data_IF_192054369161
#
_entry.id   IF_192054369161
#
_cell.length_a   1.000
_cell.length_b   1.000
_cell.length_c   1.000
_cell.angle_alpha   90.00
_cell.angle_beta   90.00
_cell.angle_gamma   90.00
#
_symmetry.space_group_name_H-M   'P 1'
#
loop_
_entity.id
_entity.type
_entity.pdbx_description
1 polymer ?
#
# COMPACT_ATOMS: atom_id res chain seq x y z
N UNK A 1 6.40 36.35 -7.69
CA UNK A 1 5.93 35.23 -8.88
C UNK A 1 7.11 34.64 -9.52
N UNK A 2 8.24 34.01 -8.79
CA UNK A 2 9.13 33.18 -9.11
C UNK A 2 10.42 32.74 -8.02
N UNK A 3 10.18 31.92 -7.18
CA UNK A 3 11.32 31.71 -6.08
C UNK A 3 10.65 30.35 -5.30
N UNK A 4 9.83 30.06 -4.98
CA UNK A 4 9.50 29.20 -4.25
C UNK A 4 9.15 27.46 -4.69
N UNK A 5 9.16 27.18 -6.09
CA UNK A 5 9.51 26.11 -6.50
C UNK A 5 10.49 25.34 -6.51
N UNK A 6 11.42 25.38 -6.39
CA UNK A 6 12.76 25.17 -6.67
C UNK A 6 13.40 24.66 -4.91
N UNK A 7 12.73 24.52 -3.83
CA UNK A 7 13.02 24.31 -2.16
C UNK A 7 12.18 22.55 -2.50
N UNK A 8 11.28 22.89 -3.48
CA UNK A 8 10.13 20.99 -2.85
C UNK A 8 10.41 19.88 -3.87
N UNK A 9 11.69 20.39 -4.74
CA UNK A 9 11.82 19.36 -5.33
C UNK A 9 13.08 18.88 -4.74
N UNK A 10 14.02 18.71 -3.51
CA UNK A 10 14.46 18.28 -3.26
C UNK A 10 14.41 17.13 -2.18
N UNK A 11 13.18 16.91 -1.60
CA UNK A 11 12.62 15.59 -1.07
C UNK A 11 11.51 15.01 -1.76
N UNK A 12 11.86 15.15 -3.10
CA UNK A 12 11.30 14.18 -3.72
C UNK A 12 11.97 12.71 -4.69
N UNK A 13 13.05 13.43 -4.93
CA UNK A 13 13.69 12.70 -6.00
C UNK A 13 15.02 13.23 -4.60
N UNK A 14 15.98 12.07 -4.88
CA UNK A 14 17.52 11.69 -4.38
C UNK A 14 18.39 12.92 -5.34
N UNK A 15 19.68 13.18 -4.40
CA UNK A 15 20.78 13.76 -4.91
C UNK A 15 20.92 14.12 -6.42
N UNK A 16 21.06 15.14 -6.64
CA UNK A 16 22.62 15.96 -7.77
C UNK A 16 23.69 15.35 -7.47
N UNK A 17 24.41 15.08 -8.48
CA UNK A 17 26.35 15.65 -8.46
C UNK A 17 26.45 16.64 -9.07
N UNK A 18 27.29 17.91 -8.01
CA UNK A 18 27.39 18.74 -8.85
C UNK A 18 29.24 18.48 -9.96
N UNK A 19 29.06 19.85 -10.91
CA UNK A 19 30.00 19.79 -11.53
C UNK A 19 31.39 19.23 -11.42
N UNK A 20 31.73 18.91 -12.87
CA UNK A 20 33.41 18.83 -13.74
C UNK A 20 33.47 20.09 -14.30
N UNK A 21 34.44 20.49 -13.70
CA UNK A 21 35.74 21.81 -13.88
C UNK A 21 36.37 20.93 -14.83
N UNK A 22 36.89 21.31 -16.31
CA UNK A 22 37.68 20.99 -17.21
C UNK A 22 39.19 21.75 -16.65
N UNK A 23 40.43 20.37 -16.93
CA UNK A 23 41.35 20.09 -17.76
C UNK A 23 42.46 21.19 -17.04
N UNK A 24 43.47 20.44 -16.12
CA UNK A 24 45.34 20.58 -17.12
C UNK A 24 46.02 19.09 -16.46
N UNK A 25 46.86 18.98 -17.96
CA UNK A 25 47.59 18.06 -18.27
C UNK A 25 48.90 17.70 -17.12
N UNK A 26 49.13 16.50 -16.96
CA UNK A 26 50.22 16.35 -16.62
C UNK A 26 50.92 14.39 -16.80
N UNK A 27 51.27 14.26 -18.14
CA UNK A 27 52.04 13.28 -18.15
C UNK A 27 52.94 12.40 -16.87
N UNK A 28 52.93 11.39 -16.65
CA UNK A 28 54.42 10.57 -16.40
C UNK A 28 54.23 9.25 -16.29
N UNK A 29 54.76 8.43 -17.68
CA UNK A 29 55.67 7.11 -17.67
C UNK A 29 55.21 6.23 -16.83
N UNK A 30 54.72 4.96 -17.55
CA UNK A 30 55.07 3.44 -17.30
C UNK A 30 55.63 3.20 -15.63
N UNK A 31 55.25 2.32 -15.33
CA UNK A 31 55.70 0.83 -15.47
C UNK A 31 54.65 -0.83 -15.44
N UNK A 32 55.02 -1.39 -16.23
CA UNK A 32 54.36 -2.61 -15.88
C UNK A 32 55.06 -3.90 -15.11
N UNK A 33 54.48 -4.21 -14.14
CA UNK A 33 54.89 -5.81 -13.71
C UNK A 33 53.20 -6.62 -13.56
N UNK A 34 53.86 -8.03 -14.41
CA UNK A 34 52.84 -8.70 -14.47
C UNK A 34 53.22 -9.81 -12.85
N UNK A 35 51.81 -10.28 -12.23
CA UNK A 35 51.82 -11.60 -11.94
C UNK A 35 50.82 -12.45 -12.08
N UNK A 36 51.18 -13.60 -12.71
CA UNK A 36 50.11 -14.08 -12.93
C UNK A 36 50.46 -15.23 -11.51
N UNK A 37 49.18 -15.46 -10.86
CA UNK A 37 48.88 -17.06 -10.11
C UNK A 37 47.48 -17.28 -10.24
N UNK A 38 47.63 -18.05 -10.84
CA UNK A 38 46.99 -19.19 -11.32
C UNK A 38 46.37 -20.01 -9.76
N UNK A 39 45.29 -19.80 -8.83
CA UNK A 39 44.95 -21.02 -7.91
C UNK A 39 44.08 -21.28 -7.87
N UNK A 40 44.02 -22.46 -8.37
CA UNK A 40 42.72 -23.52 -8.37
C UNK A 40 42.29 -23.47 -7.35
N UNK A 41 40.60 -23.03 -7.37
CA UNK A 41 39.92 -23.30 -6.76
C UNK A 41 39.01 -24.34 -7.02
N UNK A 42 39.24 -25.62 -5.62
CA UNK A 42 37.94 -26.52 -5.57
C UNK A 42 36.56 -26.15 -5.53
N UNK A 43 35.71 -26.29 -6.64
CA UNK A 43 34.37 -26.35 -6.30
C UNK A 43 33.88 -27.48 -5.34
N UNK A 44 34.10 -27.38 -3.97
CA UNK A 44 33.04 -27.26 -3.32
C UNK A 44 31.64 -26.97 -3.19
N UNK A 45 30.52 -28.14 -3.42
CA UNK A 45 29.64 -27.71 -3.90
C UNK A 45 28.84 -27.21 -2.22
N UNK A 46 29.14 -26.06 -2.02
CA UNK A 46 28.72 -25.50 -1.11
C UNK A 46 26.71 -25.11 -1.12
N UNK A 47 26.14 -26.26 -0.23
CA UNK A 47 25.01 -26.26 -0.22
C UNK A 47 24.71 -24.70 0.44
N UNK A 48 24.20 -23.78 0.04
CA UNK A 48 23.47 -22.56 0.67
C UNK A 48 22.89 -22.71 2.44
N UNK A 49 23.30 -21.95 3.05
CA UNK A 49 22.74 -21.92 4.21
C UNK A 49 21.35 -21.62 4.08
N UNK A 50 21.02 -21.20 3.38
CA UNK A 50 19.91 -20.23 3.54
C UNK A 50 18.20 -21.26 2.70
N UNK A 51 18.37 -22.68 3.07
CA UNK A 51 17.48 -23.40 2.48
C UNK A 51 16.57 -23.69 3.26
N UNK A 52 16.01 -22.95 4.34
CA UNK A 52 14.88 -23.12 5.36
C UNK A 52 13.66 -23.31 3.96
N UNK A 53 13.72 -23.98 3.44
CA UNK A 53 12.35 -24.74 2.85
C UNK A 53 11.54 -25.33 4.03
N UNK A 54 10.79 -24.37 4.96
CA UNK A 54 9.89 -25.01 5.80
C UNK A 54 8.48 -25.57 4.70
N UNK A 55 7.64 -26.89 5.36
CA UNK A 55 7.43 -27.62 4.77
C UNK A 55 5.79 -26.63 4.38
N UNK A 56 5.76 -26.20 3.19
CA UNK A 56 4.70 -25.51 2.45
C UNK A 56 4.92 -23.90 1.73
N UNK A 57 6.24 -23.89 1.72
CA UNK A 57 6.79 -22.78 0.91
C UNK A 57 5.78 -22.59 -0.39
N UNK A 58 4.71 -21.83 -0.35
CA UNK A 58 3.86 -20.76 -1.20
C UNK A 58 4.70 -20.47 -2.42
N UNK A 59 4.70 -21.17 -3.66
CA UNK A 59 5.43 -21.06 -4.96
C UNK A 59 4.80 -19.42 -5.44
N UNK A 60 5.43 -17.82 -5.57
CA UNK A 60 4.68 -16.95 -5.99
C UNK A 60 4.40 -16.98 -7.71
N UNK A 61 3.54 -16.61 -7.90
CA UNK A 61 2.92 -16.52 -9.29
C UNK A 61 3.39 -15.34 -9.84
N UNK A 62 4.07 -15.21 -11.14
CA UNK A 62 4.42 -14.27 -12.12
C UNK A 62 3.33 -13.27 -12.61
N UNK A 63 2.75 -12.33 -12.25
CA UNK A 63 1.07 -11.74 -12.71
C UNK A 63 2.09 -11.00 -14.18
N UNK A 64 3.29 -10.25 -13.71
CA UNK A 64 3.53 -9.54 -14.85
C UNK A 64 5.05 -9.11 -14.74
N UNK A 65 6.06 -8.79 -15.97
CA UNK A 65 7.26 -8.55 -15.99
C UNK A 65 7.60 -7.10 -16.12
N UNK A 66 6.63 -6.40 -16.59
CA UNK A 66 6.46 -4.63 -17.11
C UNK A 66 5.50 -3.76 -16.21
N UNK A 67 5.82 -4.66 -14.44
CA UNK A 67 5.16 -3.16 -13.34
C UNK A 67 6.02 -2.21 -13.30
N UNK A 68 5.48 -1.09 -12.80
CA UNK A 68 6.03 0.28 -12.65
C UNK A 68 6.91 0.22 -11.61
N UNK A 69 7.58 1.10 -10.97
CA UNK A 69 7.75 1.21 -9.31
C UNK A 69 7.07 1.49 -8.12
N UNK A 70 5.56 1.39 -8.46
CA UNK A 70 4.85 1.24 -7.10
C UNK A 70 3.54 0.39 -7.83
N UNK A 71 3.85 -0.57 -9.05
CA UNK A 71 3.23 -1.93 -9.59
C UNK A 71 1.59 -2.27 -8.48
N UNK A 72 2.14 -2.81 -7.17
CA UNK A 72 1.17 -3.30 -6.43
C UNK A 72 0.93 -1.96 -5.12
N UNK A 73 1.80 -0.59 -5.02
CA UNK A 73 1.81 0.14 -4.14
C UNK A 73 -0.24 0.72 -3.54
N UNK A 74 0.20 0.99 -2.41
CA UNK A 74 -1.05 1.50 -2.02
C UNK A 74 -1.85 0.32 -1.75
N UNK A 75 -1.48 0.12 0.02
CA UNK A 75 -1.76 -1.12 1.00
C UNK A 75 -3.75 -0.91 1.15
N UNK A 76 -3.95 0.36 1.29
CA UNK A 76 -5.41 0.84 1.25
C UNK A 76 -6.29 0.43 -0.01
N UNK A 77 -5.50 0.74 -1.20
CA UNK A 77 -6.44 0.85 -2.74
C UNK A 77 -6.46 -0.74 -2.54
N UNK A 78 -7.31 -1.57 -2.45
CA UNK A 78 -7.42 -2.99 -2.75
C UNK A 78 -7.51 -3.35 -4.33
N UNK A 79 -6.42 -4.32 -4.57
CA UNK A 79 -6.11 -4.56 -5.93
C UNK A 79 -6.94 -6.51 -6.40
N UNK A 80 -7.46 -6.85 -5.35
CA UNK A 80 -7.81 -7.95 -5.28
C UNK A 80 -9.07 -8.29 -4.70
N UNK A 81 -10.52 -8.99 -5.48
CA UNK A 81 -11.60 -9.87 -5.49
C UNK A 81 -11.41 -10.57 -5.73
N UNK A 82 -12.04 -11.92 -4.53
CA UNK A 82 -12.50 -12.78 -5.50
C UNK A 82 -14.33 -12.97 -5.22
N UNK A 83 -15.15 -13.43 -6.11
CA UNK A 83 -16.11 -13.94 -6.10
C UNK A 83 -16.14 -14.77 -7.25
N UNK A 84 -17.37 -16.21 -6.38
CA UNK A 84 -17.62 -16.77 -7.02
C UNK A 84 -16.93 -18.08 -7.85
N UNK A 85 -15.68 -18.31 -6.51
CA UNK A 85 -14.75 -19.57 -7.23
C UNK A 85 -13.62 -18.27 -8.45
N UNK A 86 -13.51 -17.41 -8.29
CA UNK A 86 -12.83 -16.43 -9.60
C UNK A 86 -11.88 -15.44 -8.53
N UNK A 87 -10.68 -15.13 -8.39
CA UNK A 87 -9.61 -14.13 -8.20
C UNK A 87 -9.69 -13.38 -9.27
N UNK A 88 -10.19 -12.24 -9.27
CA UNK A 88 -9.32 -10.99 -9.97
C UNK A 88 -8.52 -9.87 -9.32
N UNK A 89 -7.15 -10.12 -10.17
CA UNK A 89 -5.89 -9.12 -9.48
C UNK A 89 -5.42 -8.37 -10.60
N UNK A 90 -5.78 -6.82 -9.99
CA UNK A 90 -5.27 -5.68 -10.49
C UNK A 90 -3.97 -5.13 -10.30
N UNK A 91 -3.58 -4.55 -11.19
CA UNK A 91 -2.10 -3.74 -10.90
C UNK A 91 -1.82 -2.85 -12.06
N UNK A 92 -0.31 -1.86 -11.58
CA UNK A 92 -0.36 -1.24 -12.98
C UNK A 92 1.24 -1.38 -12.96
N UNK A 93 0.82 -1.39 -14.73
CA UNK A 93 2.40 -1.94 -15.60
C UNK A 93 2.66 -0.38 -15.89
N UNK A 94 3.93 -0.15 -16.36
CA UNK A 94 4.75 0.80 -17.09
C UNK A 94 5.10 0.68 -18.27
N UNK A 95 4.99 0.63 -19.55
CA UNK A 95 5.06 0.16 -20.66
C UNK A 95 5.61 1.27 -21.77
N UNK A 96 6.41 0.95 -22.97
CA UNK A 96 6.56 2.07 -23.70
C UNK A 96 5.93 2.79 -24.14
N UNK A 97 4.00 2.64 -24.33
CA UNK A 97 2.59 3.36 -24.25
C UNK A 97 2.41 4.21 -23.23
N UNK A 98 2.92 4.09 -22.10
CA UNK A 98 2.77 4.50 -21.20
C UNK A 98 2.06 3.91 -19.68
N UNK A 99 1.67 4.51 -18.74
CA UNK A 99 1.08 3.46 -17.99
C UNK A 99 -0.32 2.96 -18.20
N UNK A 100 -0.34 1.80 -17.34
CA UNK A 100 -1.14 0.72 -17.97
C UNK A 100 -2.13 -0.40 -16.82
N UNK A 101 -3.05 0.17 -16.48
CA UNK A 101 -4.01 -0.57 -15.52
C UNK A 101 -4.40 -2.22 -16.07
N UNK A 102 -3.66 -2.97 -15.06
CA UNK A 102 -4.14 -4.52 -15.81
C UNK A 102 -4.96 -5.23 -14.99
N UNK A 103 -5.40 -6.33 -15.46
CA UNK A 103 -5.95 -7.01 -14.55
C UNK A 103 -6.03 -8.95 -14.81
N UNK A 104 -5.58 -9.78 -14.54
CA UNK A 104 -5.66 -11.16 -14.48
C UNK A 104 -6.93 -11.84 -13.85
N UNK A 105 -7.57 -12.64 -14.14
CA UNK A 105 -8.65 -14.09 -13.56
C UNK A 105 -7.67 -14.94 -13.24
N UNK A 106 -8.18 -15.28 -11.77
CA UNK A 106 -7.68 -16.87 -11.47
C UNK A 106 -8.96 -17.60 -11.22
N UNK A 107 -8.92 -18.64 -12.81
CA UNK A 107 -10.02 -19.74 -11.74
C UNK A 107 -9.68 -20.82 -11.30
N UNK A 108 -9.84 -20.60 -9.67
CA UNK A 108 -9.71 -21.41 -8.78
C UNK A 108 -9.85 -22.67 -8.68
N UNK A 109 -10.97 -23.39 -9.51
CA UNK A 109 -11.49 -24.65 -9.27
C UNK A 109 -10.40 -25.65 -10.35
N UNK A 110 -9.40 -24.72 -11.19
CA UNK A 110 -8.47 -25.38 -11.80
C UNK A 110 -7.09 -24.38 -11.50
N UNK A 111 -6.98 -23.65 -11.04
CA UNK A 111 -5.63 -22.94 -10.90
C UNK A 111 -5.08 -22.51 -12.53
N UNK A 112 -5.52 -22.22 -12.87
CA UNK A 112 -5.72 -21.41 -14.42
C UNK A 112 -5.72 -19.76 -14.69
N UNK A 113 -4.60 -19.08 -14.70
CA UNK A 113 -4.72 -17.66 -15.15
C UNK A 113 -5.42 -17.88 -16.34
N UNK A 114 -6.29 -17.02 -16.70
CA UNK A 114 -6.54 -15.71 -17.33
C UNK A 114 -5.10 -15.14 -19.07
N UNK A 115 -5.19 -14.24 -19.76
CA UNK A 115 -4.50 -13.76 -20.40
C UNK A 115 -4.82 -12.41 -19.63
N UNK A 116 -3.46 -11.06 -19.68
CA UNK A 116 -3.66 -10.11 -19.27
C UNK A 116 -4.55 -9.67 -19.65
N UNK A 117 -5.66 -8.61 -19.51
CA UNK A 117 -6.50 -7.55 -20.17
C UNK A 117 -6.13 -5.94 -19.29
N UNK A 118 -6.35 -5.22 -20.43
CA UNK A 118 -6.15 -3.59 -20.14
C UNK A 118 -7.67 -2.91 -19.49
N UNK A 119 -7.67 -2.67 -18.55
CA UNK A 119 -8.59 -1.76 -18.11
C UNK A 119 -8.78 -0.60 -18.79
N UNK A 120 -7.52 0.37 -18.43
CA UNK A 120 -6.93 1.92 -19.09
C UNK A 120 -6.12 2.31 -19.04
N UNK A 121 -5.42 3.35 -19.24
CA UNK A 121 -4.11 4.09 -19.02
C UNK A 121 -3.86 4.78 -17.09
N UNK A 122 -2.78 5.19 -17.18
CA UNK A 122 -2.60 5.87 -16.00
C UNK A 122 -1.87 7.10 -16.02
N UNK A 123 -1.86 8.22 -15.37
CA UNK A 123 -0.72 8.87 -15.04
C UNK A 123 0.35 9.02 -15.27
N UNK A 124 0.57 8.29 -14.03
CA UNK A 124 1.96 8.33 -13.62
C UNK A 124 2.02 6.76 -12.35
N UNK A 125 3.05 6.37 -12.18
CA UNK A 125 3.22 5.43 -10.59
C UNK A 125 2.15 5.72 -9.67
N UNK A 126 1.71 6.68 -9.56
CA UNK A 126 0.58 6.46 -8.56
C UNK A 126 -0.76 6.70 -9.41
N UNK A 127 -1.06 5.93 -10.25
CA UNK A 127 -2.51 5.90 -11.04
C UNK A 127 -3.16 4.45 -10.76
N UNK A 128 -2.77 3.60 -9.85
CA UNK A 128 -2.97 2.07 -9.78
C UNK A 128 -4.69 2.19 -9.20
N UNK A 129 -5.21 0.70 -9.63
CA UNK A 129 -5.98 0.68 -9.41
C UNK A 129 -6.55 0.61 -7.80
N UNK A 130 -7.57 0.81 -7.96
CA UNK A 130 -9.22 0.13 -6.74
C UNK A 130 -10.34 -0.43 -6.62
N UNK A 131 -10.17 -2.10 -6.38
CA UNK A 131 -11.17 -2.73 -6.96
C UNK A 131 -12.19 -3.43 -6.04
N UNK A 132 -13.37 -3.37 -6.18
CA UNK A 132 -14.38 -3.70 -5.21
C UNK A 132 -15.46 -4.67 -5.91
N UNK A 133 -16.70 -5.11 -5.24
CA UNK A 133 -17.86 -5.94 -5.89
C UNK A 133 -19.10 -5.84 -5.86
N UNK A 134 -20.02 -5.21 -6.50
CA UNK A 134 -21.50 -5.46 -6.08
C UNK A 134 -21.88 -6.98 -5.85
N UNK A 135 -23.08 -6.66 -5.15
CA UNK A 135 -24.06 -8.11 -4.66
C UNK A 135 -24.25 -8.99 -5.72
N UNK A 136 -24.52 -8.36 -7.28
CA UNK A 136 -24.36 -9.04 -8.32
C UNK A 136 -23.11 -9.51 -9.26
N UNK A 137 -22.17 -9.45 -8.73
CA UNK A 137 -20.84 -9.84 -8.75
C UNK A 137 -20.15 -8.92 -9.89
N UNK A 138 -20.60 -7.67 -10.57
CA UNK A 138 -20.24 -6.86 -10.66
C UNK A 138 -18.82 -6.09 -10.60
N UNK A 139 -17.89 -6.35 -11.41
CA UNK A 139 -16.51 -5.81 -10.78
C UNK A 139 -16.13 -4.03 -10.81
N UNK A 140 -15.81 -3.08 -9.69
CA UNK A 140 -15.75 -1.71 -10.00
C UNK A 140 -14.60 -1.79 -9.87
N UNK A 141 -14.25 -0.45 -10.73
CA UNK A 141 -12.28 -0.34 -10.53
C UNK A 141 -12.35 1.32 -10.69
N UNK A 142 -11.60 1.91 -9.81
CA UNK A 142 -11.40 3.29 -9.72
C UNK A 142 -9.91 3.57 -9.89
N UNK A 143 -9.34 4.20 -10.85
CA UNK A 143 -8.04 4.42 -11.01
C UNK A 143 -7.47 5.70 -11.83
N UNK A 144 -6.04 5.66 -12.41
CA UNK A 144 -5.59 7.11 -13.01
C UNK A 144 -4.81 8.13 -12.32
N UNK A 145 -5.49 8.42 -11.02
CA UNK A 145 -4.66 9.88 -11.14
C UNK A 145 -3.17 10.33 -10.12
N UNK A 146 -3.04 11.25 -10.44
CA UNK A 146 -1.56 11.79 -9.31
C UNK A 146 -1.91 12.90 -9.73
N UNK A 147 -2.96 13.86 -8.96
CA UNK A 147 -3.62 15.22 -8.82
C UNK A 147 -4.44 15.30 -10.44
N UNK A 148 -5.33 14.87 -10.71
CA UNK A 148 -6.35 14.24 -11.88
C UNK A 148 -7.60 14.28 -11.22
N UNK A 149 -8.65 14.48 -12.22
CA UNK A 149 -9.67 13.63 -12.03
C UNK A 149 -9.68 12.07 -12.25
N UNK A 150 -10.51 11.39 -11.33
CA UNK A 150 -10.36 9.83 -11.53
C UNK A 150 -11.24 9.18 -12.77
N UNK A 151 -10.77 8.08 -13.27
CA UNK A 151 -11.38 7.22 -14.06
C UNK A 151 -11.77 6.19 -13.66
N UNK A 152 -13.48 5.57 -13.69
CA UNK A 152 -14.34 4.60 -13.10
C UNK A 152 -14.70 3.87 -14.50
N UNK A 153 -14.78 2.50 -14.61
CA UNK A 153 -15.22 1.35 -14.54
C UNK A 153 -15.69 0.26 -14.09
N UNK A 154 -16.56 -0.13 -14.73
CA UNK A 154 -17.33 -1.60 -13.85
C UNK A 154 -17.54 -2.65 -15.47
N UNK A 155 -17.41 -3.81 -14.45
CA UNK A 155 -17.35 -4.82 -16.00
C UNK A 155 -18.29 -5.23 -16.76
N UNK A 156 -18.48 -5.33 -17.87
CA UNK A 156 -19.35 -4.96 -18.65
C UNK A 156 -20.49 -6.75 -18.65
N UNK A 157 -19.64 -7.79 -17.67
CA UNK A 157 -20.39 -8.91 -17.70
C UNK A 157 -20.02 -9.13 -15.85
N UNK A 158 -20.87 -9.73 -14.68
CA UNK A 158 -20.27 -10.02 -13.79
C UNK A 158 -20.11 -11.27 -13.54
N UNK A 159 -17.89 -11.14 -13.05
CA UNK A 159 -17.36 -12.21 -12.35
C UNK A 159 -16.44 -12.11 -13.49
N UNK A 160 -16.30 -10.95 -14.09
CA UNK A 160 -15.93 -11.14 -15.54
C UNK A 160 -14.69 -9.92 -15.64
N UNK A 161 -13.51 -9.74 -15.97
CA UNK A 161 -12.63 -8.32 -16.01
C UNK A 161 -12.00 -8.37 -17.31
N UNK A 162 -12.65 -9.16 -18.24
CA UNK A 162 -12.31 -9.04 -19.35
C UNK A 162 -12.62 -8.15 -20.99
N UNK A 163 -13.76 -7.24 -19.65
CA UNK A 163 -14.28 -6.52 -20.48
C UNK A 163 -15.00 -5.32 -20.10
N UNK A 164 -14.82 -4.19 -20.40
CA UNK A 164 -15.49 -3.26 -18.92
C UNK A 164 -16.50 -2.32 -20.38
N UNK A 165 -17.14 -1.29 -19.24
CA UNK A 165 -17.77 -0.83 -19.93
C UNK A 165 -17.33 0.73 -20.12
N UNK A 166 -17.71 1.50 -21.27
CA UNK A 166 -17.22 3.28 -20.89
C UNK A 166 -16.67 3.48 -19.98
N UNK A 167 -15.65 4.55 -19.74
CA UNK A 167 -15.07 5.12 -18.98
C UNK A 167 -15.65 6.60 -18.65
N UNK A 168 -16.12 6.47 -17.07
CA UNK A 168 -16.64 8.08 -16.48
C UNK A 168 -15.35 8.84 -15.85
N UNK A 169 -15.28 9.83 -16.09
CA UNK A 169 -14.58 10.62 -15.25
C UNK A 169 -15.02 11.37 -14.10
N UNK A 170 -14.62 12.06 -12.75
CA UNK A 170 -15.13 12.28 -11.71
C UNK A 170 -14.35 12.46 -10.69
N UNK A 171 -14.67 13.34 -9.75
CA UNK A 171 -13.28 14.27 -8.94
C UNK A 171 -12.68 15.10 -9.56
N UNK A 172 -11.64 16.01 -8.74
CA UNK A 172 -10.76 16.86 -9.50
C UNK A 172 -9.58 16.50 -8.56
N UNK A 173 -8.48 16.64 -9.11
CA UNK A 173 -7.07 16.94 -8.03
C UNK A 173 -6.64 15.87 -6.98
N UNK A 174 -7.51 14.39 -7.38
CA UNK A 174 -8.03 13.61 -6.22
C UNK A 174 -6.44 12.50 -6.69
N UNK A 175 -6.06 11.66 -5.82
CA UNK A 175 -4.91 10.62 -5.97
C UNK A 175 -5.55 9.73 -4.71
N UNK A 176 -4.96 8.36 -4.74
CA UNK A 176 -4.94 7.54 -3.97
C UNK A 176 -6.49 6.77 -3.51
N UNK A 177 -7.36 6.47 -3.96
CA UNK A 177 -8.34 5.40 -4.34
C UNK A 177 -8.91 4.82 -3.27
N UNK A 178 -9.70 4.80 -2.06
CA UNK A 178 -10.01 3.19 -1.13
C UNK A 178 -11.47 3.24 -1.44
N UNK A 179 -11.94 2.12 -2.30
CA UNK A 179 -12.79 1.93 -3.09
C UNK A 179 -13.69 0.64 -1.98
N UNK A 180 -14.60 0.72 -1.50
CA UNK A 180 -15.31 0.08 -0.97
C UNK A 180 -17.13 -0.50 -1.32
N UNK A 181 -18.01 -1.44 -1.52
CA UNK A 181 -19.40 -1.67 -1.79
C UNK A 181 -19.84 -1.25 -0.54
N UNK A 182 -20.99 -1.15 -0.46
CA UNK A 182 -21.78 -1.04 0.64
C UNK A 182 -22.95 -2.72 0.63
N UNK A 183 -23.62 -2.35 1.81
CA UNK A 183 -24.63 -3.42 1.58
C UNK A 183 -25.78 -3.44 0.66
N UNK A 184 -26.13 -1.87 0.06
CA UNK A 184 -26.97 -1.79 -0.50
C UNK A 184 -26.70 -1.13 -2.09
N UNK A 185 -25.51 -1.79 -2.42
CA UNK A 185 -24.70 -1.89 -3.37
C UNK A 185 -23.93 -0.08 -3.65
N UNK A 186 -24.43 0.63 -3.23
CA UNK A 186 -23.76 1.82 -3.18
C UNK A 186 -21.97 2.29 -2.89
N UNK A 187 -21.20 2.97 -3.40
CA UNK A 187 -20.18 2.36 -3.45
C UNK A 187 -19.55 3.99 -2.73
N UNK A 188 -18.51 3.51 -2.02
CA UNK A 188 -17.95 4.46 -1.05
C UNK A 188 -16.51 4.76 -1.64
N UNK A 189 -16.25 5.76 -2.08
CA UNK A 189 -14.60 6.05 -2.50
C UNK A 189 -14.16 7.11 -1.33
N UNK A 190 -12.73 7.15 -0.93
CA UNK A 190 -12.16 7.98 0.09
C UNK A 190 -10.78 8.21 -0.75
N UNK A 191 -10.53 9.79 -1.03
CA UNK A 191 -9.49 9.91 -1.63
C UNK A 191 -8.39 11.03 -0.86
N UNK A 192 -7.35 11.62 -1.61
CA UNK A 192 -6.85 12.77 -1.20
C UNK A 192 -6.98 13.60 -2.23
N UNK A 193 -8.09 14.76 -1.90
CA UNK A 193 -7.86 15.98 -2.58
C UNK A 193 -6.39 17.17 -2.43
N UNK A 194 -6.06 17.57 -3.10
CA UNK A 194 -4.65 18.29 -3.19
C UNK A 194 -5.43 19.99 -3.82
N UNK A 195 -4.43 20.93 -3.16
CA UNK A 195 -4.65 22.26 -3.16
C UNK A 195 -3.45 23.11 -3.76
N UNK A 196 -3.35 23.87 -4.68
CA UNK A 196 -2.36 25.31 -4.41
C UNK A 196 -1.92 25.62 -3.25
N UNK A 197 -2.99 26.66 -2.59
CA UNK A 197 -2.79 27.20 -1.34
C UNK A 197 -4.02 26.83 0.05
N UNK A 198 -4.81 26.16 -0.22
CA UNK A 198 -5.31 25.32 0.44
C UNK A 198 -4.82 24.21 1.49
N UNK A 199 -4.92 23.97 2.79
CA UNK A 199 -4.70 22.52 3.10
C UNK A 199 -5.70 21.20 2.63
N UNK A 200 -4.56 20.17 2.30
CA UNK A 200 -5.10 19.21 1.51
C UNK A 200 -5.98 18.38 2.46
N UNK A 201 -6.98 17.57 2.18
CA UNK A 201 -7.99 16.82 2.53
C UNK A 201 -8.47 15.26 1.87
N UNK A 202 -9.10 14.97 2.91
CA UNK A 202 -9.41 13.30 2.18
C UNK A 202 -10.87 14.11 1.93
N UNK A 203 -11.57 13.24 0.49
CA UNK A 203 -12.99 13.48 0.80
C UNK A 203 -13.70 12.22 0.40
N UNK A 204 -15.10 12.16 0.93
CA UNK A 204 -15.87 10.62 0.63
C UNK A 204 -16.82 11.08 -0.90
N UNK A 205 -16.76 10.07 -1.49
CA UNK A 205 -17.58 9.97 -2.70
C UNK A 205 -18.56 9.37 -2.55
N UNK A 206 -19.58 9.21 -3.49
CA UNK A 206 -20.45 8.03 -3.37
C UNK A 206 -21.05 7.91 -4.57
N UNK A 207 -21.39 6.39 -4.89
CA UNK A 207 -22.36 6.07 -6.27
C UNK A 207 -23.19 5.14 -5.93
N UNK A 208 -24.21 5.79 -5.84
CA UNK A 208 -25.51 4.83 -6.14
C UNK A 208 -25.35 3.61 -7.46
N UNK A 209 -26.23 2.14 -6.86
CA UNK A 209 -26.39 1.58 -8.18
C UNK A 209 -27.08 2.36 -9.96
N UNK A 210 -26.30 2.36 -11.24
CA UNK A 210 -26.77 3.54 -11.67
C UNK A 210 -27.09 4.58 -11.61
N UNK A 211 -26.89 5.38 -10.53
CA UNK A 211 -26.44 6.52 -10.48
C UNK A 211 -25.31 7.86 -10.80
N UNK A 212 -24.76 8.72 -10.90
CA UNK A 212 -23.81 9.72 -11.02
C UNK A 212 -23.05 9.33 -9.49
N UNK A 213 -21.54 9.93 -9.49
CA UNK A 213 -20.72 9.98 -8.79
C UNK A 213 -21.39 11.24 -7.62
N UNK A 214 -21.36 11.26 -6.71
CA UNK A 214 -22.18 12.47 -6.04
C UNK A 214 -21.10 12.63 -4.85
N UNK A 215 -20.74 14.04 -4.11
CA UNK A 215 -20.35 13.89 -3.34
C UNK A 215 -19.29 15.81 -3.80
N UNK A 216 -18.12 16.20 -3.10
CA UNK A 216 -17.04 15.21 -2.10
C UNK A 216 -18.15 15.69 -0.33
N UNK A 217 -18.09 14.84 0.33
CA UNK A 217 -18.27 15.02 1.82
C UNK A 217 -16.63 15.24 1.95
N UNK A 218 -16.40 16.36 3.01
CA UNK A 218 -14.50 16.39 3.46
C UNK A 218 -14.90 15.56 5.13
N UNK A 219 -14.32 14.06 5.04
CA UNK A 219 -13.82 13.57 6.08
C UNK A 219 -12.51 13.79 6.63
N UNK A 220 -11.80 14.54 6.12
CA UNK A 220 -10.29 15.21 7.03
C UNK A 220 -9.52 15.96 6.77
N UNK A 221 -9.18 16.40 7.05
CA UNK A 221 -8.63 17.97 6.29
C UNK A 221 -6.95 18.33 7.46
N UNK A 222 -5.79 18.39 6.70
CA UNK A 222 -4.72 19.05 7.03
C UNK A 222 -5.02 20.15 7.97
N UNK A 223 -4.14 20.31 9.10
CA UNK A 223 -4.41 21.98 9.46
C UNK A 223 -3.25 23.22 9.17
N UNK A 224 -2.36 22.23 8.38
CA UNK A 224 -1.58 23.46 7.52
C UNK A 224 -1.63 23.09 5.54
N UNK A 225 -1.46 24.38 5.19
CA UNK A 225 -1.38 24.15 3.59
C UNK A 225 -0.17 23.84 3.32
N UNK A 226 -0.21 23.32 2.26
CA UNK A 226 1.17 22.37 1.44
C UNK A 226 1.02 20.88 1.41
N UNK A 227 2.27 20.40 1.18
CA UNK A 227 2.07 19.01 0.95
C UNK A 227 1.20 18.29 2.42
N UNK A 228 0.83 17.80 2.15
CA UNK A 228 0.17 16.22 2.74
C UNK A 228 -0.56 15.12 2.74
N UNK A 229 -0.11 14.50 3.61
CA UNK A 229 -0.39 12.71 3.08
C UNK A 229 -1.10 12.03 3.90
N UNK A 230 -2.02 11.46 3.35
CA UNK A 230 -3.11 10.67 4.06
C UNK A 230 -2.56 9.30 3.97
N UNK A 231 -2.45 8.51 4.76
CA UNK A 231 -2.66 7.23 4.48
C UNK A 231 -4.10 6.94 5.09
N UNK A 232 -5.39 6.69 4.35
CA UNK A 232 -6.76 6.67 4.41
C UNK A 232 -6.99 4.67 4.14
N UNK A 233 -8.03 4.57 4.86
CA UNK A 233 -8.55 3.34 4.84
C UNK A 233 -9.16 3.15 4.90
N UNK A 234 -10.52 2.77 4.60
CA UNK A 234 -11.70 2.86 4.78
C UNK A 234 -12.14 1.52 4.84
N UNK A 235 -13.59 0.95 5.51
CA UNK A 235 -13.98 -0.97 5.08
C UNK A 235 -15.50 -0.67 6.18
N UNK A 236 -15.78 -2.06 5.72
CA UNK A 236 -16.91 -2.22 6.52
C UNK A 236 -16.61 -3.03 7.32
N UNK A 237 -17.66 -3.31 8.42
CA UNK A 237 -17.53 -4.38 9.61
C UNK A 237 -17.65 -5.66 8.93
N UNK A 238 -17.43 -6.44 9.17
CA UNK A 238 -17.58 -7.77 9.24
C UNK A 238 -19.18 -8.18 8.80
N UNK A 239 -20.02 -7.57 9.53
CA UNK A 239 -21.48 -7.43 9.40
C UNK A 239 -22.60 -6.38 8.33
N UNK A 240 -21.44 -5.79 7.41
CA UNK A 240 -21.50 -4.82 6.58
C UNK A 240 -22.77 -4.02 6.75
N UNK A 241 -22.47 -3.46 8.33
CA UNK A 241 -23.23 -2.28 8.32
C UNK A 241 -22.98 -1.12 8.62
N UNK A 242 -21.27 -1.38 9.62
CA UNK A 242 -20.97 -0.19 10.35
C UNK A 242 -19.33 0.60 9.00
N UNK A 243 -19.36 1.34 9.14
CA UNK A 243 -18.24 1.63 8.00
C UNK A 243 -16.97 2.40 9.05
N UNK A 244 -15.83 1.25 8.85
CA UNK A 244 -14.60 2.26 9.53
C UNK A 244 -13.84 3.00 9.00
N UNK A 245 -13.34 3.89 9.68
CA UNK A 245 -12.03 4.54 8.96
C UNK A 245 -11.13 5.04 9.94
N UNK A 246 -9.59 4.66 9.12
CA UNK A 246 -8.48 4.83 9.53
C UNK A 246 -7.59 5.40 8.77
N UNK A 247 -6.33 6.26 9.36
CA UNK A 247 -5.62 7.55 8.59
C UNK A 247 -4.67 7.75 9.00
N UNK A 248 -3.49 7.91 8.78
CA UNK A 248 -2.24 8.90 8.79
C UNK A 248 -2.20 9.69 8.36
N UNK A 249 -2.32 11.04 9.17
CA UNK A 249 -2.18 12.26 8.75
C UNK A 249 -0.63 12.62 9.08
N UNK A 250 -0.26 13.04 7.58
CA UNK A 250 1.31 13.61 7.62
C UNK A 250 1.37 15.19 7.43
N UNK A 251 1.74 15.95 8.01
CA UNK A 251 1.32 17.15 7.89
C UNK A 251 2.81 18.52 7.87
N UNK A 252 2.72 19.70 7.24
CA UNK A 252 3.63 20.45 7.87
C UNK A 252 5.17 20.35 6.94
N UNK A 253 5.09 20.09 5.64
CA UNK A 253 6.31 19.50 5.06
C UNK A 253 6.51 20.87 4.73
N UNK A 254 8.22 20.91 4.94
CA UNK A 254 8.48 22.38 4.28
C UNK A 254 10.09 21.82 3.31
N UNK A 255 11.00 22.78 3.50
CA UNK A 255 12.53 22.66 2.79
C UNK A 255 13.37 22.06 3.63
N UNK A 256 12.48 22.06 5.35
CA UNK A 256 13.58 21.24 6.41
C UNK A 256 13.30 20.10 6.42
N UNK A 257 12.02 19.35 6.07
CA UNK A 257 11.45 18.77 6.97
C UNK A 257 10.16 18.04 6.15
N UNK A 258 10.29 16.54 5.95
CA UNK A 258 9.17 15.92 5.48
C UNK A 258 8.31 15.18 6.32
N UNK A 259 6.99 16.16 6.63
CA UNK A 259 6.12 15.84 7.25
C UNK A 259 6.53 15.87 8.47
N UNK A 260 6.49 17.05 9.53
CA UNK A 260 6.96 17.53 10.69
C UNK A 260 6.16 16.85 11.76
N UNK A 261 4.83 16.89 11.50
CA UNK A 261 4.14 15.91 12.27
C UNK A 261 3.30 14.99 11.93
N UNK A 262 2.79 13.95 12.39
CA UNK A 262 1.79 12.80 11.90
C UNK A 262 1.28 12.91 12.93
N UNK A 263 0.41 12.08 13.12
CA UNK A 263 -1.11 11.49 13.60
C UNK A 263 -1.62 10.29 12.67
N UNK A 264 -1.37 8.89 13.36
CA UNK A 264 -2.60 7.77 13.32
C UNK A 264 -3.73 7.95 14.23
N UNK A 265 -4.61 7.92 13.85
CA UNK A 265 -6.29 8.27 13.91
C UNK A 265 -7.23 7.24 13.11
N UNK A 266 -8.31 7.21 14.03
CA UNK A 266 -9.36 6.16 13.80
C UNK A 266 -10.82 7.17 14.11
N UNK A 267 -12.25 6.41 13.03
CA UNK A 267 -13.67 6.99 13.57
C UNK A 267 -14.51 5.89 12.98
N UNK A 268 -15.53 6.25 13.24
CA UNK A 268 -16.38 5.02 12.81
C UNK A 268 -18.12 5.97 12.45
N UNK A 269 -18.85 5.20 11.36
CA UNK A 269 -19.90 5.48 11.10
C UNK A 269 -21.08 4.32 10.87
N UNK A 270 -22.42 4.63 11.30
CA UNK A 270 -23.43 3.62 11.40
C UNK A 270 -24.67 4.30 10.27
N UNK A 271 -24.14 5.43 9.76
CA UNK A 271 -24.93 6.04 9.18
C UNK A 271 -24.79 6.53 7.97
N UNK A 272 -23.84 5.42 7.01
CA UNK A 272 -23.55 5.52 5.43
C UNK A 272 -22.44 6.31 5.15
N UNK A 273 -21.75 7.65 6.39
CA UNK A 273 -20.84 8.30 6.89
C UNK A 273 -21.18 9.58 7.05
N UNK A 274 -22.65 9.55 7.34
CA UNK A 274 -23.37 11.24 7.35
C UNK A 274 -22.90 11.99 8.77
N UNK A 275 -22.30 11.13 9.80
CA UNK A 275 -21.56 11.34 10.94
C UNK A 275 -20.90 10.13 11.58
N UNK A 276 -19.75 10.59 12.50
CA UNK A 276 -18.22 9.76 12.31
C UNK A 276 -18.18 9.47 13.75
N UNK A 277 -17.37 8.78 14.49
CA UNK A 277 -17.83 9.08 15.85
C UNK A 277 -16.34 8.43 16.32
N UNK A 278 -15.86 8.41 17.50
CA UNK A 278 -14.50 7.89 18.52
C UNK A 278 -15.10 6.18 18.57
N UNK A 279 -13.74 5.62 18.80
CA UNK A 279 -13.99 4.17 19.38
C UNK A 279 -15.00 4.18 20.68
N UNK A 280 -14.89 5.35 21.66
CA UNK A 280 -15.82 5.40 23.04
C UNK A 280 -17.32 6.00 22.55
N UNK A 281 -17.71 6.37 21.46
CA UNK A 281 -18.83 6.72 20.72
C UNK A 281 -18.99 8.18 21.14
N UNK A 282 -18.24 8.92 21.22
CA UNK A 282 -17.90 10.31 21.39
C UNK A 282 -18.09 10.94 19.91
N UNK A 283 -18.96 11.91 19.37
CA UNK A 283 -18.77 12.54 17.98
C UNK A 283 -17.76 13.00 18.16
N UNK A 284 -17.43 12.76 16.58
CA UNK A 284 -16.01 13.93 16.00
C UNK A 284 -17.05 14.67 14.88
N UNK A 285 -16.66 16.85 15.05
CA UNK A 285 -16.76 17.41 14.18
C UNK A 285 -16.44 16.99 12.61
N UNK A 286 -16.58 16.63 11.82
CA UNK A 286 -16.27 17.11 10.26
C UNK A 286 -16.10 18.20 9.80
N UNK A 287 -14.80 18.76 9.06
CA UNK A 287 -13.94 17.74 8.62
C UNK A 287 -12.89 17.39 9.96
N UNK A 288 -12.48 15.76 10.23
CA UNK A 288 -11.85 15.43 10.93
C UNK A 288 -10.37 16.12 11.00
N UNK A 289 -9.42 16.07 11.93
CA UNK A 289 -8.39 17.05 11.83
C UNK A 289 -7.47 16.18 12.92
N UNK A 290 -5.74 16.02 12.59
CA UNK A 290 -4.68 15.40 13.36
C UNK A 290 -5.36 15.37 15.00
N UNK A 291 -5.95 16.72 15.67
CA UNK A 291 -6.35 16.54 16.76
C UNK A 291 -7.76 15.91 17.28
N UNK A 292 -8.28 16.30 16.03
CA UNK A 292 -10.40 16.12 16.66
C UNK A 292 -10.38 14.45 16.32
N UNK A 293 -9.93 13.72 15.12
CA UNK A 293 -9.87 12.23 14.98
C UNK A 293 -9.25 11.45 16.81
N UNK A 294 -9.85 10.07 16.57
CA UNK A 294 -9.44 9.32 17.89
C UNK A 294 -8.20 9.23 17.62
N UNK A 295 -7.28 9.80 18.45
CA UNK A 295 -5.75 9.39 18.01
C UNK A 295 -5.65 8.24 18.52
N UNK A 296 -4.75 7.60 17.79
CA UNK A 296 -3.92 6.31 18.05
C UNK A 296 -2.07 6.01 18.60
N UNK A 297 -1.65 7.36 17.83
CA UNK A 297 -0.09 7.69 17.49
C UNK A 297 -0.07 9.11 17.10
N UNK A 298 1.13 10.00 17.75
CA UNK A 298 1.38 10.81 16.91
C UNK A 298 3.32 10.92 16.75
N UNK A 299 3.77 11.67 16.14
CA UNK A 299 4.56 11.39 15.51
C UNK A 299 5.15 12.80 14.98
N UNK A 300 6.04 12.07 13.76
CA UNK A 300 6.71 13.42 12.77
C UNK A 300 8.21 13.68 13.04
N UNK A 301 8.76 14.60 12.43
CA UNK A 301 9.93 14.82 11.94
C UNK A 301 10.18 15.39 13.74
N UNK A 302 9.73 16.44 13.88
CA UNK A 302 9.56 17.46 15.53
C UNK A 302 9.68 16.13 16.72
N UNK A 303 9.02 14.97 16.38
CA UNK A 303 9.09 13.50 17.46
C UNK A 303 10.32 13.36 17.63
N UNK A 304 10.74 12.73 16.37
CA UNK A 304 12.17 12.31 16.24
C UNK A 304 11.57 10.36 15.49
N UNK A 305 10.41 10.76 15.89
CA UNK A 305 9.76 9.22 15.29
C UNK A 305 8.92 9.45 13.91
N UNK A 306 8.89 8.56 12.91
CA UNK A 306 7.96 8.77 11.85
C UNK A 306 7.01 7.32 12.06
N UNK A 307 5.64 7.54 11.77
CA UNK A 307 4.57 7.16 11.66
C UNK A 307 4.39 6.43 10.32
N UNK A 308 4.00 5.15 9.86
CA UNK A 308 3.59 4.96 8.78
C UNK A 308 2.56 4.05 8.70
N UNK A 309 1.08 3.77 8.23
CA UNK A 309 -0.03 2.98 8.16
C UNK A 309 -0.40 2.62 7.32
N UNK A 310 -1.28 1.49 8.16
CA UNK A 310 -1.31 0.24 6.72
C UNK A 310 -2.95 0.04 6.87
N UNK A 311 -3.73 -0.94 5.75
CA UNK A 311 -4.87 -1.30 5.73
C UNK A 311 -5.30 -1.94 6.75
N UNK A 312 -6.38 -1.13 7.47
CA UNK A 312 -7.32 -1.87 8.23
C UNK A 312 -8.31 -2.75 8.02
N UNK A 313 -8.26 -3.90 9.33
CA UNK A 313 -9.32 -4.56 9.09
C UNK A 313 -10.68 -4.71 10.37
N UNK A 314 -12.02 -5.35 10.07
CA UNK A 314 -12.90 -5.35 11.19
C UNK A 314 -12.74 -7.09 11.27
N UNK A 315 -12.68 -7.33 12.87
CA UNK A 315 -13.03 -9.06 13.19
C UNK A 315 -14.57 -9.44 13.19
N UNK A 316 -14.57 -10.61 13.29
CA UNK A 316 -16.23 -11.02 13.14
C UNK A 316 -16.79 -10.48 14.52
N UNK A 317 -16.42 -9.66 15.51
CA UNK A 317 -17.39 -8.92 16.37
C UNK A 317 -17.20 -7.81 16.55
N UNK A 318 -16.50 -6.93 15.59
CA UNK A 318 -17.26 -5.55 14.96
C UNK A 318 -15.91 -4.81 15.21
N UNK A 319 -14.68 -5.92 15.87
CA UNK A 319 -13.62 -4.94 16.58
C UNK A 319 -12.36 -4.56 15.53
N UNK A 320 -12.29 -3.01 15.28
CA UNK A 320 -11.44 -2.43 14.47
C UNK A 320 -9.88 -2.75 14.61
N UNK A 321 -9.13 -3.38 13.79
CA UNK A 321 -7.72 -3.54 13.73
C UNK A 321 -6.96 -2.85 13.19
N UNK A 322 -6.28 -1.43 13.63
CA UNK A 322 -5.50 -0.57 13.05
C UNK A 322 -3.73 -0.97 13.15
N UNK A 323 -3.00 -1.19 11.84
CA UNK A 323 -1.63 -1.40 11.39
C UNK A 323 -0.89 0.17 11.50
N UNK A 324 -0.02 -0.44 12.18
CA UNK A 324 1.17 1.34 11.99
C UNK A 324 2.10 0.81 12.62
N UNK A 325 3.37 1.37 11.98
CA UNK A 325 4.76 1.28 11.83
C UNK A 325 5.35 2.67 12.81
N UNK A 326 5.83 2.24 13.57
CA UNK A 326 7.01 3.78 14.39
C UNK A 326 8.27 3.11 14.13
N UNK A 327 9.16 4.12 13.65
CA UNK A 327 10.18 4.26 13.03
C UNK A 327 11.05 5.25 14.00
N UNK A 328 12.43 4.84 14.74
CA UNK A 328 13.01 5.93 15.62
C UNK A 328 14.37 5.32 14.77
N UNK A 329 15.06 6.30 14.25
CA UNK A 329 16.43 5.85 13.49
C UNK A 329 16.33 5.21 12.62
N UNK A 330 17.31 3.78 13.05
CA UNK A 330 16.59 2.38 11.84
C UNK A 330 15.97 1.14 12.27
N UNK A 331 14.89 1.92 13.66
CA UNK A 331 14.53 0.88 14.35
C UNK A 331 13.11 1.06 14.04
N UNK A 332 12.23 -0.03 13.10
CA UNK A 332 11.29 0.24 12.67
C UNK A 332 10.07 -1.09 13.58
N UNK A 333 9.24 -0.45 14.54
CA UNK A 333 8.22 -1.33 15.13
C UNK A 333 6.72 -1.52 14.38
N UNK A 334 6.42 -2.79 14.43
CA UNK A 334 4.92 -2.40 13.32
C UNK A 334 3.92 -2.92 15.00
N UNK A 335 3.14 -1.90 14.93
CA UNK A 335 1.99 -1.64 16.17
C UNK A 335 0.66 -2.77 15.38
N UNK A 336 0.06 -3.63 16.05
CA UNK A 336 -1.76 -4.13 15.89
C UNK A 336 -2.19 -3.35 16.70
N UNK A 337 -2.88 -2.21 16.82
CA UNK A 337 -3.93 -1.67 17.83
C UNK A 337 -5.42 -2.46 17.84
N UNK A 338 -5.88 -2.33 18.45
CA UNK A 338 -7.39 -2.49 18.75
C UNK A 338 -7.88 -2.07 19.80
N UNK A 339 -9.16 -1.21 19.49
CA UNK A 339 -10.00 -0.87 20.71
C UNK A 339 -10.99 -2.06 21.15
N UNK A 340 -10.61 -1.82 22.40
CA UNK A 340 -11.52 -2.25 23.13
C UNK A 340 -12.47 -1.26 24.50
N UNK A 341 -13.76 -1.76 24.46
CA UNK A 341 -14.46 -0.18 25.24
C UNK A 341 -14.29 0.84 25.10
N UNK A 342 -13.84 1.15 24.15
CA UNK A 342 -13.05 2.82 24.00
C UNK A 342 -12.04 3.00 24.40
N UNK A 343 -11.18 2.27 24.30
CA UNK A 343 -9.22 2.59 24.40
C UNK A 343 -9.10 1.73 23.51
N UNK A 344 -8.05 2.25 23.18
CA UNK A 344 -7.16 1.52 22.23
C UNK A 344 -5.94 1.06 22.80
N UNK A 345 -5.45 -0.45 22.66
CA UNK A 345 -4.30 -1.32 22.75
C UNK A 345 -3.45 -1.27 21.99
N UNK A 346 -1.91 -1.52 21.85
CA UNK A 346 -1.30 -1.96 20.74
C UNK A 346 -0.10 -3.02 21.45
N UNK A 347 -0.12 -4.05 20.34
CA UNK A 347 0.68 -4.87 20.14
C UNK A 347 2.01 -5.04 19.18
N UNK A 348 3.08 -4.91 19.99
CA UNK A 348 4.30 -5.05 19.13
C UNK A 348 4.10 -6.28 18.17
N UNK A 349 3.77 -6.12 16.61
CA UNK A 349 3.89 -7.26 15.98
C UNK A 349 5.73 -7.96 15.82
N UNK A 350 6.86 -6.93 15.81
CA UNK A 350 8.40 -7.51 15.99
C UNK A 350 8.43 -8.36 16.49
N UNK A 351 7.69 -8.61 17.75
CA UNK A 351 8.16 -9.55 18.46
C UNK A 351 7.36 -10.78 18.55
N UNK A 352 6.70 -11.42 17.07
CA UNK A 352 6.89 -12.83 16.61
C UNK A 352 7.36 -12.97 15.22
N UNK A 353 8.60 -12.45 15.18
CA UNK A 353 9.51 -12.19 14.31
C UNK A 353 10.68 -13.41 14.50
N UNK A 354 10.56 -14.75 13.59
CA UNK A 354 11.39 -15.53 14.11
C UNK A 354 12.76 -14.84 14.13
N UNK A 355 13.56 -15.78 15.27
CA UNK A 355 14.84 -15.13 15.73
C UNK A 355 16.04 -15.31 14.78
N UNK A 356 15.80 -15.87 13.29
CA UNK A 356 16.85 -15.42 12.11
C UNK A 356 16.10 -13.44 11.61
N UNK A 357 15.05 -13.70 11.61
CA UNK A 357 14.87 -12.10 11.67
C UNK A 357 14.60 -10.61 12.57
N UNK A 358 15.11 -11.46 13.61
CA UNK A 358 15.55 -10.87 14.89
C UNK A 358 15.97 -9.40 14.47
N UNK A 359 15.98 -8.15 14.58
CA UNK A 359 16.77 -6.80 14.33
C UNK A 359 16.05 -6.68 12.39
N UNK A 360 15.98 -7.31 12.07
CA UNK A 360 15.01 -6.91 11.36
C UNK A 360 13.92 -5.52 11.25
N UNK A 361 13.51 -4.61 10.89
CA UNK A 361 12.57 -4.22 10.71
C UNK A 361 11.41 -4.25 10.34
N UNK A 362 10.51 -4.90 11.12
CA UNK A 362 9.02 -5.08 10.41
C UNK A 362 8.21 -3.06 9.95
N UNK A 363 7.90 -3.28 8.69
CA UNK A 363 7.30 -1.59 8.41
C UNK A 363 6.31 -1.95 7.87
N UNK A 364 5.57 -0.91 7.94
CA UNK A 364 4.33 -0.37 7.44
C UNK A 364 4.53 0.57 5.93
N UNK A 365 3.68 0.58 4.56
CA UNK A 365 2.14 0.32 4.81
C UNK A 365 2.06 -1.25 4.25
N UNK A 366 1.56 -2.12 4.86
CA UNK A 366 0.73 -3.23 4.55
C UNK A 366 -0.69 -3.67 5.03
N UNK A 367 -1.19 -4.66 5.07
CA UNK A 367 -2.38 -4.37 5.75
C UNK A 367 -3.17 -5.73 6.04
N UNK A 368 -4.34 -5.57 6.73
CA UNK A 368 -5.38 -7.10 7.50
C UNK A 368 -6.31 -7.30 6.62
N UNK A 369 -6.24 -9.25 6.55
CA UNK A 369 -7.80 -9.49 6.31
C UNK A 369 -8.10 -10.32 7.27
N UNK A 370 -9.67 -10.84 7.46
CA UNK A 370 -10.16 -11.85 7.80
C UNK A 370 -10.27 -13.03 6.82
N UNK A 371 -10.13 -14.11 7.06
CA UNK A 371 -11.08 -14.83 6.52
C UNK A 371 -12.12 -15.60 7.67
N UNK A 372 -13.08 -16.05 7.01
CA UNK A 372 -14.58 -16.49 7.36
C UNK A 372 -14.62 -17.42 8.50
N UNK A 373 -13.58 -17.65 9.12
CA UNK A 373 -13.32 -18.45 10.62
C UNK A 373 -13.00 -17.63 11.37
N UNK A 374 -12.59 -16.38 10.70
CA UNK A 374 -11.79 -15.12 12.01
C UNK A 374 -10.84 -15.10 12.31
N UNK A 375 -9.86 -16.04 11.42
CA UNK A 375 -8.46 -15.98 11.65
C UNK A 375 -8.02 -14.57 10.89
N UNK A 376 -7.03 -14.26 11.57
CA UNK A 376 -6.52 -12.85 10.84
C UNK A 376 -5.28 -12.84 10.13
N UNK A 377 -4.93 -12.25 8.85
CA UNK A 377 -3.55 -12.29 8.47
C UNK A 377 -3.48 -10.79 8.20
N UNK A 378 -1.97 -11.01 8.21
CA UNK A 378 -1.50 -9.47 8.05
C UNK A 378 -0.07 -9.75 6.83
N UNK A 379 -0.57 -8.74 5.60
CA UNK A 379 0.55 -8.77 4.73
C UNK A 379 1.42 -7.67 5.22
N UNK A 380 3.09 -7.75 5.32
CA UNK A 380 3.39 -6.78 5.99
C UNK A 380 5.27 -6.93 5.18
N UNK A 381 6.02 -5.36 5.23
CA UNK A 381 7.64 -5.51 4.46
C UNK A 381 8.50 -5.38 6.14
N UNK A 382 9.69 -6.85 5.72
CA UNK A 382 10.44 -6.82 6.62
C UNK A 382 11.39 -5.83 6.08
N UNK A 383 12.68 -5.52 6.48
CA UNK A 383 13.59 -4.89 5.90
C UNK A 383 14.73 -4.72 6.75
N UNK A 384 16.47 -4.85 6.19
CA UNK A 384 17.29 -4.68 7.26
C UNK A 384 18.15 -3.81 6.74
N UNK A 385 18.02 -2.64 7.52
CA UNK A 385 18.54 -1.04 7.17
C UNK A 385 20.23 -0.76 8.35
N UNK A 386 20.96 -0.37 7.85
CA UNK A 386 22.19 0.20 8.25
C UNK A 386 21.88 2.04 8.56
N UNK A 387 22.88 2.08 9.28
CA UNK A 387 22.55 4.04 10.23
C UNK A 387 22.60 4.74 8.47
N UNK A 388 21.65 5.34 8.36
CA UNK A 388 21.76 6.46 7.33
C UNK A 388 21.06 5.72 6.03
N UNK A 389 20.36 4.83 5.88
CA UNK A 389 20.54 4.16 4.65
C UNK A 389 18.63 4.58 4.38
N UNK A 390 17.94 4.80 3.35
CA UNK A 390 16.69 5.24 3.03
C UNK A 390 16.06 3.44 2.95
N UNK A 391 14.58 3.48 3.41
CA UNK A 391 13.72 2.32 3.47
C UNK A 391 13.28 2.53 2.51
N UNK A 392 12.79 3.29 1.63
CA UNK A 392 12.09 3.44 0.01
C UNK A 392 12.62 2.52 -0.91
N UNK A 393 12.13 1.09 -1.22
CA UNK A 393 12.96 0.27 -2.03
C UNK A 393 13.97 -0.77 -1.65
N UNK A 394 14.44 -0.25 -0.73
CA UNK A 394 15.52 -0.73 -0.14
C UNK A 394 15.36 -2.17 -0.63
N UNK A 395 16.72 -2.46 -1.19
CA UNK A 395 17.41 -4.21 -1.78
C UNK A 395 17.09 -5.23 -0.43
N UNK A 396 17.21 -4.83 0.46
CA UNK A 396 16.84 -5.96 1.64
C UNK A 396 15.33 -6.01 1.63
N UNK A 397 14.35 -5.60 0.98
CA UNK A 397 12.98 -5.75 1.57
C UNK A 397 12.41 -6.83 1.17
N UNK A 398 11.44 -7.32 2.13
CA UNK A 398 11.02 -8.58 2.12
C UNK A 398 9.73 -8.96 2.00
N UNK A 399 8.85 -9.33 1.38
CA UNK A 399 7.02 -9.61 1.56
C UNK A 399 7.17 -10.48 3.03
N UNK A 400 6.24 -10.26 3.99
CA UNK A 400 6.09 -11.17 5.06
C UNK A 400 4.58 -11.54 5.35
N UNK A 401 3.88 -12.74 5.59
CA UNK A 401 2.96 -12.73 5.85
C UNK A 401 2.73 -13.28 7.82
N UNK A 402 2.25 -12.40 8.53
CA UNK A 402 1.87 -12.70 9.93
C UNK A 402 0.52 -13.38 10.14
N UNK A 403 0.58 -14.51 10.67
CA UNK A 403 -0.85 -15.57 10.82
C UNK A 403 -1.80 -15.76 12.08
N UNK A 404 -2.59 -14.94 13.06
CA UNK A 404 -2.92 -15.19 13.76
C UNK A 404 -3.37 -16.94 14.43
N UNK A 405 -3.00 -17.33 15.55
CA UNK A 405 -2.87 -18.64 15.91
C UNK A 405 -3.94 -18.33 17.33
N UNK A 406 -4.75 -19.53 17.45
CA UNK A 406 -5.56 -19.64 18.75
C UNK A 406 -5.09 -19.32 20.13
N UNK A 407 -3.59 -19.23 20.02
CA UNK A 407 -2.84 -18.62 21.73
C UNK A 407 -3.00 -17.62 21.47
N UNK A 408 -3.35 -16.53 20.66
CA UNK A 408 -3.14 -14.77 20.77
C UNK A 408 -1.61 -14.32 20.15
N UNK A 409 -0.67 -15.64 19.50
CA UNK A 409 0.15 -15.04 19.11
C UNK A 409 0.15 -15.35 17.54
N UNK A 410 1.09 -15.05 16.70
CA UNK A 410 1.23 -15.03 14.93
C UNK A 410 2.62 -16.02 14.19
N UNK A 411 2.12 -16.48 13.60
CA UNK A 411 2.79 -17.61 12.86
C UNK A 411 3.24 -16.79 11.86
N UNK A 412 4.70 -16.51 11.41
CA UNK A 412 5.50 -16.25 10.57
C UNK A 412 5.58 -16.75 8.82
N UNK A 413 5.43 -16.35 8.00
CA UNK A 413 5.29 -16.47 6.33
C UNK A 413 6.40 -15.96 5.63
N UNK A 414 7.20 -16.27 5.07
CA UNK A 414 8.24 -15.28 4.15
C UNK A 414 6.85 -15.77 2.69
N UNK A 415 6.95 -14.63 2.04
CA UNK A 415 6.01 -15.04 1.10
C UNK A 415 6.66 -14.73 -0.73
N UNK A 416 7.87 -13.77 -0.36
CA UNK A 416 9.11 -13.62 -1.48
C UNK A 416 9.99 -14.29 -1.13
N UNK A 417 11.14 -14.62 -2.27
CA UNK A 417 12.23 -15.81 -1.99
C UNK A 417 13.28 -14.26 -1.33
N UNK A 418 14.14 -14.75 -0.48
CA UNK A 418 15.28 -13.70 0.71
C UNK A 418 16.24 -13.56 -0.87
N UNK A 419 16.40 -12.27 -1.02
CA UNK A 419 17.27 -11.89 -2.21
C UNK A 419 17.65 -10.23 -1.62
N UNK A 420 19.15 -10.55 -1.85
CA UNK A 420 19.58 -8.62 -1.30
C UNK A 420 19.94 -7.99 -2.10
N UNK A 421 19.26 -8.37 -3.27
CA UNK A 421 19.84 -7.50 -4.51
C UNK A 421 18.70 -6.96 -5.03
N UNK A 422 17.22 -7.49 -4.52
CA UNK A 422 16.08 -7.23 -5.73
C UNK A 422 15.23 -6.71 -4.44
N UNK A 423 14.43 -5.45 -4.31
CA UNK A 423 13.39 -5.61 -3.50
C UNK A 423 12.03 -5.74 -3.53
N UNK A 424 11.65 -7.17 -2.91
CA UNK A 424 10.19 -7.32 -2.29
C UNK A 424 9.19 -6.34 -1.99
N UNK A 425 8.61 -5.65 -1.79
CA UNK A 425 7.62 -4.77 -1.42
C UNK A 425 6.50 -3.85 -2.08
N UNK A 426 5.84 -3.65 -1.02
CA UNK A 426 4.36 -2.69 -1.59
C UNK A 426 3.55 -4.22 -1.74
N UNK A 427 3.24 -4.41 -0.62
CA UNK A 427 2.26 -5.71 -0.37
C UNK A 427 0.64 -5.17 0.10
N UNK A 428 -0.10 -6.23 -1.14
CA UNK A 428 -1.41 -5.63 -1.11
C UNK A 428 -2.24 -7.00 -0.91
N UNK A 429 -2.82 -7.02 0.12
CA UNK A 429 -3.41 -8.53 0.52
C UNK A 429 -4.97 -7.93 0.09
N UNK A 430 -6.10 -9.44 -0.70
CA UNK A 430 -7.14 -9.68 -0.54
C UNK A 430 -8.10 -9.08 0.93
N UNK A 431 -9.00 -7.88 0.49
CA UNK A 431 -9.96 -7.81 1.68
C UNK A 431 -11.08 -7.44 1.12
N UNK A 432 -12.11 -7.93 2.18
CA UNK A 432 -13.45 -7.51 2.32
C UNK A 432 -13.97 -5.92 1.57
N UNK A 433 -13.94 -5.87 0.17
CA UNK A 433 -14.15 -4.56 -0.18
C UNK A 433 -15.74 -4.17 -0.88
N UNK A 434 -16.67 -5.17 -0.22
CA UNK A 434 -17.71 -5.38 -0.81
C UNK A 434 -18.58 -6.40 -0.60
N UNK A 435 -19.22 -7.79 -1.70
CA UNK A 435 -19.95 -8.48 -1.21
C UNK A 435 -19.12 -10.09 -1.54
N UNK A 436 -17.55 -9.29 -1.64
CA UNK A 436 -16.71 -10.56 -2.25
C UNK A 436 -16.03 -11.40 -0.59
N UNK A 437 -16.27 -12.73 -0.85
CA UNK A 437 -15.49 -13.35 0.05
C UNK A 437 -14.15 -13.74 0.19
N UNK A 438 -13.55 -13.03 1.02
CA UNK A 438 -11.76 -13.83 1.28
C UNK A 438 -11.71 -15.01 1.00
N UNK A 439 -11.33 -16.02 0.48
CA UNK A 439 -10.77 -17.05 0.66
C UNK A 439 -10.10 -17.75 2.00
N UNK A 440 -9.78 -18.78 2.26
CA UNK A 440 -9.22 -19.54 3.66
C UNK A 440 -7.92 -18.67 3.78
N UNK A 441 -7.34 -18.99 2.60
CA UNK A 441 -5.67 -17.95 2.70
C UNK A 441 -5.80 -16.57 1.44
N UNK A 442 -6.43 -15.87 2.31
CA UNK A 442 -6.17 -14.38 1.51
C UNK A 442 -5.14 -14.27 0.54
N UNK A 443 -5.26 -14.11 -1.06
CA UNK A 443 -4.28 -13.93 -1.45
C UNK A 443 -3.59 -12.86 -1.16
N UNK A 444 -2.07 -12.28 -1.76
CA UNK A 444 -1.68 -11.34 -1.76
C UNK A 444 -0.67 -11.18 -3.03
N UNK A 445 -0.77 -9.84 -3.54
CA UNK A 445 0.19 -8.99 -4.97
C UNK A 445 1.88 -8.39 -3.93
N UNK A 446 2.79 -8.47 -4.80
CA UNK A 446 3.65 -7.73 -4.10
C UNK A 446 4.55 -7.72 -5.45
N UNK A 447 5.64 -6.07 -5.51
CA UNK A 447 6.50 -5.85 -6.71
C UNK A 447 7.55 -6.47 -6.72
N UNK A 448 8.36 -6.83 -7.35
CA UNK A 448 10.01 -6.98 -7.31
C UNK A 448 10.65 -6.08 -8.30
N UNK A 449 11.52 -5.39 -8.01
CA UNK A 449 12.61 -4.15 -8.56
C UNK A 449 12.70 -2.92 -7.56
N UNK A 450 13.44 -1.89 -8.41
CA UNK A 450 13.41 -0.86 -8.02
C UNK A 450 12.15 0.20 -7.82
N UNK A 451 12.35 1.60 -6.99
CA UNK A 451 11.43 2.53 -6.60
C UNK A 451 11.46 3.28 -8.24
N UNK A 452 12.22 3.29 -9.06
CA UNK A 452 12.55 4.41 -9.79
C UNK A 452 12.73 5.52 -9.21
N UNK A 453 13.36 6.58 -10.15
CA UNK A 453 13.99 8.05 -10.09
C UNK A 453 12.88 8.85 -9.91
N UNK A 454 11.83 8.52 -10.55
CA UNK A 454 10.64 9.60 -10.79
C UNK A 454 9.40 8.92 -11.09
N UNK A 455 8.14 9.41 -10.55
CA UNK A 455 6.98 8.84 -11.14
C UNK A 455 6.49 8.51 -11.92
N UNK A 456 7.38 8.88 -13.33
CA UNK A 456 6.89 9.05 -14.98
C UNK A 456 7.59 7.83 -15.39
N UNK A 457 8.38 7.06 -14.41
CA UNK A 457 9.62 6.21 -14.90
C UNK A 457 9.24 4.89 -15.61
N UNK A 458 10.01 4.36 -16.58
CA UNK A 458 9.03 3.12 -17.34
C UNK A 458 10.45 2.27 -16.78
N UNK A 459 9.52 1.21 -16.27
CA UNK A 459 10.32 -0.09 -15.25
C UNK A 459 9.89 -1.13 -16.19
N UNK A 460 10.43 -2.38 -15.49
CA UNK A 460 10.28 -3.77 -15.52
C UNK A 460 10.30 -4.44 -14.75
N UNK A 461 9.47 -3.82 -13.71
CA UNK A 461 9.10 -4.08 -12.18
C UNK A 461 8.69 -5.85 -12.71
N UNK A 462 8.97 -6.85 -11.95
CA UNK A 462 8.00 -8.08 -12.07
C UNK A 462 7.14 -7.84 -10.65
N UNK A 463 6.22 -8.51 -10.90
CA UNK A 463 4.31 -8.09 -10.03
C UNK A 463 4.23 -10.21 -10.12
N UNK A 464 3.77 -10.31 -8.56
CA UNK A 464 3.87 -11.93 -8.17
C UNK A 464 2.33 -11.30 -7.05
N UNK A 465 2.21 -13.05 -7.52
CA UNK A 465 0.78 -13.14 -6.49
C UNK A 465 1.04 -14.50 -5.77
N UNK A 466 0.79 -14.49 -4.86
CA UNK A 466 0.83 -15.57 -3.62
C UNK A 466 -1.08 -15.77 -3.11
N UNK A 467 -1.55 -17.16 -2.93
CA UNK A 467 -2.96 -16.89 -2.56
C UNK A 467 -3.70 -18.67 -2.73
#
# INVERSE_FOLDING_TARGET
>A
MLKIESAVRRWACCLTPAAVGWVLLGELVMKRRRFLKIAAVAVTMGRSPWAVAGPGAVKPFRLSRSGCGRATGYAETNKIVTWQGRTHVAWLDSTDEGFRVRVRTLERAIGEWSRVCTVGEAVDNHGGPALAVDSRGVLHVVYYPHHHRFRYRRSARPNDASQWEPEIEFGQRCTYPTLVCGPDDVLYLTCRRSFPKEPWQVELWKKRPDGPWEGPQVLARARYPGYSHFQESLVWGADHKRLHFCCRFHEKTDSRAYGRIQTVGYMWSDDFGASWFRADGSAIPLPATAETIDVLATGGVDAGRVLRCGAMGVDGRGRPRVLYSVTEGTRSETILAVAANGVWRGQSLSAFLPDEFRGWQLAMPGGISFNADGRMFIAATIQRLDEGEESWGHASSEVVQLTSTEGGGFAFQLLSPLDPHTAHWLPNIERPTGHNRVPARPGVIYAAGPPGQANTDILANEVYWVG
#
